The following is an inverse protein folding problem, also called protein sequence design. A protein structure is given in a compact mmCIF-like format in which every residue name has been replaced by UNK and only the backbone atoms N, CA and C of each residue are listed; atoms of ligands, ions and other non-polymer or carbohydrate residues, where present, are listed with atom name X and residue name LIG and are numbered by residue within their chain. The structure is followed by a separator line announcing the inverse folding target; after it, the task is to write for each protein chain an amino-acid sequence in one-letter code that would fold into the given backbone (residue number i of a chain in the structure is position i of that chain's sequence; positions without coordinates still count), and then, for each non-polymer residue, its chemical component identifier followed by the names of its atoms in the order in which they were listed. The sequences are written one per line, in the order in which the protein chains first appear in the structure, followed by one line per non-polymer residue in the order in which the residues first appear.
data_IF_168503423314
#
_entry.id   IF_168503423314
#
_cell.length_a   1.000
_cell.length_b   1.000
_cell.length_c   1.000
_cell.angle_alpha   90.00
_cell.angle_beta   90.00
_cell.angle_gamma   90.00
#
_symmetry.space_group_name_H-M   'P 1'
#
loop_
_entity.id
_entity.type
_entity.pdbx_description
1 polymer ?
#
# COMPACT_ATOMS: atom_id res chain seq x y z
N UNK A 1 -0.73 15.46 37.63
CA UNK A 1 -0.55 16.50 36.83
C UNK A 1 -1.76 16.39 35.53
N UNK A 2 -2.74 16.47 35.79
CA UNK A 2 -3.77 16.16 35.12
C UNK A 2 -4.09 18.11 34.38
N UNK A 3 -3.88 18.55 32.88
CA UNK A 3 -4.49 19.17 32.50
C UNK A 3 -5.61 19.20 31.74
N UNK A 4 -7.23 19.10 31.44
CA UNK A 4 -7.99 18.92 31.59
C UNK A 4 -8.16 20.25 30.01
N UNK A 5 -8.54 19.91 28.86
CA UNK A 5 -10.35 20.64 28.49
C UNK A 5 -9.97 20.22 27.23
N UNK A 6 -11.37 19.95 26.20
CA UNK A 6 -11.50 19.37 25.07
C UNK A 6 -11.99 20.29 24.06
N UNK A 7 -12.26 19.77 22.71
CA UNK A 7 -12.61 20.45 21.62
C UNK A 7 -13.88 20.41 21.39
N UNK A 8 -14.80 21.47 21.36
CA UNK A 8 -15.86 21.28 21.28
C UNK A 8 -16.39 22.30 20.06
N UNK A 9 -16.93 21.62 19.29
CA UNK A 9 -18.15 22.19 18.00
C UNK A 9 -18.15 23.49 17.16
N UNK A 10 -18.63 23.42 15.87
CA UNK A 10 -19.02 24.32 15.11
C UNK A 10 -20.37 25.42 15.79
N UNK A 11 -20.31 26.62 15.37
CA UNK A 11 -21.67 27.46 15.30
C UNK A 11 -20.75 28.88 15.73
N UNK A 12 -20.84 29.84 14.37
CA UNK A 12 -21.36 30.57 14.61
C UNK A 12 -21.14 31.68 13.24
N UNK A 13 -22.71 31.72 13.00
CA UNK A 13 -22.82 32.84 11.60
C UNK A 13 -22.99 34.08 12.51
N UNK A 14 -23.14 35.18 11.47
CA UNK A 14 -23.56 36.46 12.15
C UNK A 14 -22.85 37.23 13.64
N UNK A 15 -22.16 38.25 12.59
CA UNK A 15 -22.58 39.87 12.77
C UNK A 15 -21.64 40.17 12.69
N UNK A 16 -21.06 41.44 11.44
CA UNK A 16 -20.60 42.66 11.10
C UNK A 16 -20.64 43.30 9.82
N UNK A 17 -21.89 43.65 9.51
CA UNK A 17 -22.57 44.53 8.66
C UNK A 17 -22.08 46.23 9.46
N UNK A 18 -22.26 47.10 8.53
CA UNK A 18 -22.28 48.66 8.59
C UNK A 18 -20.93 49.51 9.48
N UNK A 19 -20.64 50.41 8.94
CA UNK A 19 -19.44 51.26 8.80
C UNK A 19 -18.79 51.01 7.57
N UNK A 20 -18.39 51.26 6.18
CA UNK A 20 -18.34 52.81 5.88
C UNK A 20 -18.99 53.01 4.41
N UNK A 21 -20.12 53.45 4.21
CA UNK A 21 -20.50 54.15 2.89
C UNK A 21 -19.90 55.30 2.78
N UNK A 22 -19.68 56.18 1.64
CA UNK A 22 -19.40 57.64 0.53
C UNK A 22 -17.67 57.24 0.51
N UNK A 23 -16.91 56.82 -0.47
CA UNK A 23 -17.19 58.58 -1.70
C UNK A 23 -16.96 58.00 -3.03
N UNK A 24 -17.90 58.71 -4.17
CA UNK A 24 -17.92 58.63 -5.19
C UNK A 24 -17.80 59.64 -6.09
N UNK A 25 -16.78 59.82 -7.01
CA UNK A 25 -16.65 60.66 -8.12
C UNK A 25 -17.24 59.86 -9.68
N UNK A 26 -17.23 61.17 -10.65
CA UNK A 26 -18.51 60.58 -11.62
C UNK A 26 -18.36 60.03 -12.69
N UNK A 27 -19.24 59.84 -13.65
CA UNK A 27 -19.57 59.08 -14.69
C UNK A 27 -19.59 59.84 -15.85
N UNK A 28 -18.30 59.80 -16.80
CA UNK A 28 -18.77 60.34 -18.57
C UNK A 28 -17.83 59.68 -18.97
N UNK A 29 -17.99 59.82 -20.32
CA UNK A 29 -17.10 59.35 -21.78
C UNK A 29 -17.36 57.64 -21.71
N UNK A 30 -18.29 56.62 -22.01
CA UNK A 30 -18.40 55.38 -22.52
C UNK A 30 -19.23 55.58 -23.43
N UNK A 31 -19.49 55.78 -24.45
CA UNK A 31 -20.58 55.73 -25.59
C UNK A 31 -19.91 55.11 -26.79
N UNK A 32 -18.11 56.00 -27.45
CA UNK A 32 -18.02 55.78 -28.85
C UNK A 32 -16.84 54.67 -28.93
N UNK A 33 -16.45 53.78 -27.75
CA UNK A 33 -15.55 52.94 -28.24
C UNK A 33 -16.50 51.38 -28.79
N UNK A 34 -17.36 51.49 -28.61
CA UNK A 34 -18.14 50.12 -28.66
C UNK A 34 -18.73 49.33 -30.03
N UNK A 35 -19.13 50.64 -30.81
CA UNK A 35 -19.33 50.71 -32.28
C UNK A 35 -18.47 50.85 -33.37
N UNK A 36 -16.87 50.87 -32.88
CA UNK A 36 -15.98 50.53 -33.84
C UNK A 36 -14.98 48.90 -33.49
N UNK A 37 -15.60 47.99 -32.35
CA UNK A 37 -15.23 47.00 -31.98
C UNK A 37 -16.19 45.81 -33.07
N UNK A 38 -17.33 45.97 -33.12
CA UNK A 38 -18.22 45.26 -33.79
C UNK A 38 -17.89 44.72 -35.18
N UNK A 39 -17.50 45.32 -35.69
CA UNK A 39 -17.54 45.51 -37.43
C UNK A 39 -16.13 44.01 -37.78
N UNK A 40 -14.81 44.39 -36.96
CA UNK A 40 -14.25 43.65 -37.25
C UNK A 40 -14.29 42.45 -36.30
N UNK A 41 -14.79 42.11 -35.46
CA UNK A 41 -15.61 40.95 -34.51
C UNK A 41 -16.21 39.86 -35.61
N UNK A 42 -17.52 40.54 -36.48
CA UNK A 42 -18.34 40.03 -37.21
C UNK A 42 -17.32 39.34 -38.54
N UNK A 43 -16.46 40.01 -39.08
CA UNK A 43 -15.04 39.92 -40.17
C UNK A 43 -14.62 38.18 -40.13
N UNK A 44 -13.96 38.39 -38.91
CA UNK A 44 -13.30 37.32 -38.17
C UNK A 44 -14.19 36.00 -38.03
N UNK A 45 -15.20 36.05 -37.45
CA UNK A 45 -16.13 35.02 -37.03
C UNK A 45 -16.50 34.61 -38.76
N UNK A 46 -16.52 35.58 -39.53
CA UNK A 46 -16.60 34.64 -40.85
C UNK A 46 -15.82 34.70 -41.64
N UNK A 47 -14.43 34.52 -41.50
CA UNK A 47 -12.90 33.76 -41.83
C UNK A 47 -13.27 32.59 -41.01
N UNK A 48 -13.61 32.78 -39.92
CA UNK A 48 -12.97 31.47 -38.68
C UNK A 48 -14.00 30.48 -39.34
N UNK A 49 -15.67 30.80 -39.94
CA UNK A 49 -16.81 29.74 -40.29
C UNK A 49 -16.44 29.22 -41.63
N UNK A 50 -15.68 29.91 -42.47
CA UNK A 50 -14.99 28.87 -44.00
C UNK A 50 -14.10 28.04 -43.57
N UNK A 51 -13.65 28.33 -42.42
CA UNK A 51 -11.83 27.26 -42.05
C UNK A 51 -12.84 26.07 -41.26
N UNK A 52 -14.00 26.04 -40.81
CA UNK A 52 -14.42 25.12 -40.46
C UNK A 52 -15.70 24.32 -40.91
N UNK A 53 -15.95 24.23 -42.06
CA UNK A 53 -16.60 23.99 -43.07
C UNK A 53 -15.98 22.73 -44.11
N UNK A 54 -14.65 22.73 -44.00
CA UNK A 54 -13.44 22.05 -45.30
C UNK A 54 -13.00 21.17 -44.15
N UNK A 55 -13.49 20.04 -45.67
CA UNK A 55 -12.62 18.77 -45.28
C UNK A 55 -11.20 18.23 -44.89
N UNK A 56 -10.81 19.17 -45.00
CA UNK A 56 -9.23 19.08 -44.83
C UNK A 56 -9.13 19.95 -43.14
N UNK A 57 -10.21 20.68 -42.57
CA UNK A 57 -9.48 20.24 -41.03
C UNK A 57 -10.54 19.58 -39.94
N UNK A 58 -11.07 19.21 -40.55
CA UNK A 58 -11.77 17.63 -40.23
C UNK A 58 -10.76 17.13 -40.00
N UNK A 59 -9.93 16.34 -41.12
CA UNK A 59 -8.94 15.64 -41.25
C UNK A 59 -7.93 15.76 -40.55
N UNK A 60 -7.77 16.96 -40.27
CA UNK A 60 -6.08 17.26 -39.38
C UNK A 60 -7.02 17.49 -37.78
N UNK A 61 -8.27 18.34 -37.11
CA UNK A 61 -8.61 17.99 -36.43
C UNK A 61 -8.99 16.18 -35.66
N UNK A 62 -9.18 15.37 -36.36
CA UNK A 62 -8.88 14.10 -36.42
C UNK A 62 -7.33 12.82 -35.52
N UNK A 63 -6.48 13.60 -36.56
CA UNK A 63 -5.07 13.65 -36.86
C UNK A 63 -4.35 14.21 -34.93
N UNK A 64 -5.05 15.09 -34.76
CA UNK A 64 -4.94 16.05 -33.60
C UNK A 64 -5.56 15.18 -32.32
N UNK A 65 -6.63 14.40 -32.55
CA UNK A 65 -7.46 13.73 -31.38
C UNK A 65 -6.76 12.31 -31.18
N UNK A 66 -6.26 11.89 -32.67
CA UNK A 66 -5.07 10.52 -32.36
C UNK A 66 -4.23 10.71 -31.62
N UNK A 67 -3.45 11.60 -31.90
CA UNK A 67 -1.85 11.29 -30.67
C UNK A 67 -2.19 12.22 -30.02
N UNK A 68 -3.38 12.59 -29.25
CA UNK A 68 -4.12 12.86 -27.46
C UNK A 68 -4.23 11.79 -26.81
N UNK A 69 -4.13 10.44 -27.65
CA UNK A 69 -4.32 9.24 -27.04
C UNK A 69 -2.98 8.54 -26.70
N UNK A 70 -2.05 9.13 -26.36
CA UNK A 70 -0.97 8.82 -25.41
C UNK A 70 -0.44 9.48 -24.70
N UNK A 71 -1.22 9.23 -23.29
CA UNK A 71 -0.09 8.97 -21.86
C UNK A 71 -0.76 8.70 -21.27
N UNK A 72 -0.11 7.41 -20.76
CA UNK A 72 -1.15 6.43 -19.85
C UNK A 72 -1.34 7.38 -18.23
N UNK A 73 -1.86 7.61 -18.10
CA UNK A 73 -2.95 7.46 -17.07
C UNK A 73 -2.71 6.33 -16.01
N UNK A 74 -1.57 6.17 -15.42
CA UNK A 74 -1.55 4.88 -14.52
C UNK A 74 -1.89 6.41 -13.28
N UNK A 75 -3.83 5.88 -13.47
CA UNK A 75 -4.64 6.37 -12.10
C UNK A 75 -4.15 4.81 -11.51
N UNK A 76 -3.49 4.69 -10.75
CA UNK A 76 -3.44 3.39 -9.18
C UNK A 76 -4.80 3.37 -9.25
N UNK A 77 -4.90 2.12 -9.71
CA UNK A 77 -6.69 1.75 -9.58
C UNK A 77 -6.29 1.05 -7.87
N UNK A 78 -7.20 2.17 -7.22
CA UNK A 78 -8.03 1.69 -5.94
C UNK A 78 -7.25 0.25 -4.77
N UNK A 79 -6.49 0.97 -4.28
CA UNK A 79 -6.33 0.42 -2.57
C UNK A 79 -5.88 -1.10 -3.19
N UNK A 80 -5.62 -1.96 -4.43
CA UNK A 80 -5.42 -2.97 -4.34
C UNK A 80 -4.24 -3.82 -3.50
N UNK A 81 -4.57 -4.24 -2.40
CA UNK A 81 -4.04 -5.20 -1.35
C UNK A 81 -4.04 -6.42 -1.81
N UNK A 82 -2.67 -7.22 -1.69
CA UNK A 82 -2.53 -9.02 -1.80
C UNK A 82 -3.31 -9.42 -1.25
N UNK A 83 -3.41 -11.14 -1.84
CA UNK A 83 -3.90 -11.80 -0.88
C UNK A 83 -4.20 -11.91 0.67
N UNK A 84 -5.47 -11.43 1.07
CA UNK A 84 -5.36 -11.78 2.47
C UNK A 84 -5.11 -10.69 3.33
N UNK A 85 -4.82 -9.32 2.38
CA UNK A 85 -4.56 -8.46 3.27
C UNK A 85 -5.57 -6.94 2.73
N UNK A 86 -6.19 -6.32 3.32
CA UNK A 86 -6.71 -5.30 3.15
C UNK A 86 -6.12 -3.69 3.64
N UNK A 87 -6.29 -2.61 2.92
CA UNK A 87 -5.89 -1.08 3.03
C UNK A 87 -6.07 -0.78 4.58
N UNK A 88 -5.47 -0.36 5.16
CA UNK A 88 -5.69 0.51 6.49
C UNK A 88 -4.91 1.79 6.35
N UNK A 89 -5.79 2.93 6.83
CA UNK A 89 -5.25 3.78 7.04
C UNK A 89 -4.05 4.46 8.00
N UNK A 90 -4.06 3.31 9.29
CA UNK A 90 -3.46 3.16 9.96
C UNK A 90 -3.14 1.60 10.10
N UNK A 91 -2.07 1.10 9.64
CA UNK A 91 -1.45 -0.48 9.82
C UNK A 91 -1.68 -1.03 11.19
N UNK A 92 -2.49 -1.92 11.08
CA UNK A 92 -2.33 -2.62 13.22
C UNK A 92 -1.10 -3.24 13.36
N UNK A 93 -0.44 -3.61 14.22
CA UNK A 93 0.59 -4.11 14.54
C UNK A 93 1.09 -5.85 14.16
N UNK A 94 2.31 -5.63 13.89
CA UNK A 94 2.24 -6.66 12.73
C UNK A 94 1.87 -7.61 13.13
N UNK A 95 1.04 -9.05 12.79
CA UNK A 95 0.83 -10.12 13.20
C UNK A 95 1.58 -11.48 12.48
N UNK A 96 2.07 -11.91 13.03
CA UNK A 96 3.42 -13.04 12.93
C UNK A 96 2.90 -14.45 13.57
N UNK A 97 2.94 -15.59 12.46
CA UNK A 97 2.37 -16.83 13.71
C UNK A 97 3.28 -17.24 14.57
N UNK A 98 2.29 -17.18 15.54
CA UNK A 98 3.00 -17.79 17.37
C UNK A 98 3.67 -16.68 18.09
N UNK A 99 3.41 -15.25 17.52
CA UNK A 99 4.39 -14.05 17.86
C UNK A 99 3.55 -12.98 18.02
N UNK A 100 3.27 -12.51 18.95
CA UNK A 100 3.01 -11.01 19.49
C UNK A 100 3.96 -10.19 19.20
N UNK A 101 3.87 -9.17 17.74
CA UNK A 101 5.40 -8.20 17.55
C UNK A 101 5.09 -6.92 18.91
N UNK A 102 6.24 -6.79 19.26
CA UNK A 102 6.37 -5.57 20.19
C UNK A 102 5.86 -4.25 18.72
N UNK A 103 5.20 -3.32 18.74
CA UNK A 103 4.73 -2.39 17.68
C UNK A 103 4.77 -1.10 19.04
N UNK A 104 5.74 -0.19 17.99
CA UNK A 104 5.61 1.11 18.15
C UNK A 104 4.11 2.00 17.49
N UNK A 105 3.79 2.89 18.79
CA UNK A 105 2.62 3.57 18.50
C UNK A 105 2.55 4.58 17.19
N UNK A 106 3.09 3.87 15.76
CA UNK A 106 3.36 4.89 14.97
C UNK A 106 2.44 4.42 13.68
N UNK A 107 1.24 4.98 13.52
CA UNK A 107 0.87 5.37 12.60
C UNK A 107 0.93 5.42 10.71
N UNK A 108 0.83 4.00 10.44
CA UNK A 108 1.22 4.02 8.75
C UNK A 108 0.37 3.61 8.13
N UNK A 109 -0.09 4.72 7.04
CA UNK A 109 -0.78 3.61 6.02
C UNK A 109 -0.70 3.04 5.45
N UNK A 110 -1.05 1.82 4.82
CA UNK A 110 -0.88 0.72 3.63
C UNK A 110 -1.26 -0.75 4.09
N UNK A 111 -0.98 -1.38 3.21
CA UNK A 111 -1.77 -2.98 3.29
C UNK A 111 -1.30 -3.57 4.81
N UNK A 112 -2.00 -4.44 5.36
CA UNK A 112 -1.48 -5.26 6.35
C UNK A 112 -2.70 -6.77 5.98
N UNK A 113 -1.99 -7.67 6.81
CA UNK A 113 -3.29 -9.08 7.02
C UNK A 113 -4.36 -8.21 7.36
N UNK A 114 -5.46 -8.64 7.14
CA UNK A 114 -7.26 -9.12 7.33
C UNK A 114 -7.20 -9.72 8.81
N UNK A 115 -7.79 -9.26 9.90
CA UNK A 115 -8.14 -10.23 11.17
C UNK A 115 -8.51 -11.63 10.78
N UNK A 116 -7.64 -12.35 12.11
CA UNK A 116 -7.54 -13.76 11.46
C UNK A 116 -6.53 -14.46 10.73
N UNK A 117 -5.64 -13.48 10.16
CA UNK A 117 -4.74 -13.95 9.32
C UNK A 117 -3.24 -13.59 9.59
N UNK A 118 -2.33 -14.55 9.75
CA UNK A 118 -0.69 -13.56 10.37
C UNK A 118 0.20 -13.95 9.14
N UNK A 119 1.31 -13.47 9.12
CA UNK A 119 2.36 -13.76 8.15
C UNK A 119 3.64 -15.00 8.99
N UNK A 120 4.14 -15.82 8.72
CA UNK A 120 4.57 -17.38 8.76
C UNK A 120 5.86 -16.59 9.11
N UNK A 121 6.72 -15.78 7.91
CA UNK A 121 7.62 -14.93 7.86
C UNK A 121 7.25 -13.57 7.45
N UNK A 122 8.62 -12.30 7.18
CA UNK A 122 8.65 -10.90 7.03
C UNK A 122 7.62 -10.80 5.76
N UNK A 123 8.13 -11.73 4.99
CA UNK A 123 8.04 -11.42 3.32
C UNK A 123 7.26 -12.71 3.01
N UNK A 124 6.46 -13.47 3.74
CA UNK A 124 5.68 -14.68 3.19
C UNK A 124 4.22 -13.66 3.73
N UNK A 125 3.15 -14.31 2.36
CA UNK A 125 1.62 -13.79 2.49
C UNK A 125 1.19 -13.82 3.84
N UNK A 126 0.00 -13.51 3.81
CA UNK A 126 -1.23 -13.82 5.11
C UNK A 126 -1.55 -15.02 5.03
N UNK A 127 -1.57 -15.96 5.51
CA UNK A 127 -2.21 -17.07 5.74
C UNK A 127 -3.30 -16.82 7.15
N UNK A 128 -4.44 -18.25 7.02
CA UNK A 128 -5.46 -18.07 8.18
C UNK A 128 -4.73 -18.32 9.43
N UNK A 129 -4.41 -17.88 10.54
CA UNK A 129 -3.63 -18.07 11.45
C UNK A 129 -3.92 -19.82 12.15
N UNK A 130 -5.19 -20.55 11.81
CA UNK A 130 -5.31 -22.03 11.76
C UNK A 130 -4.40 -22.69 11.37
N UNK A 131 -3.62 -21.87 10.11
CA UNK A 131 -2.59 -22.47 8.94
C UNK A 131 -1.34 -22.38 9.11
N UNK A 132 -0.95 -21.32 10.78
CA UNK A 132 0.20 -21.19 11.20
C UNK A 132 1.13 -22.61 11.21
N UNK A 133 2.27 -22.55 10.42
CA UNK A 133 3.10 -23.25 11.19
C UNK A 133 4.07 -22.95 12.47
N UNK A 134 3.99 -23.14 14.00
CA UNK A 134 4.22 -22.84 15.13
C UNK A 134 5.24 -24.14 15.48
N UNK A 135 6.43 -23.53 15.30
CA UNK A 135 7.59 -24.27 16.09
C UNK A 135 7.36 -24.37 17.69
N UNK A 136 8.43 -25.73 18.58
CA UNK A 136 8.26 -25.25 19.98
C UNK A 136 9.92 -25.96 20.27
N UNK A 137 10.44 -25.46 21.40
CA UNK A 137 11.49 -25.35 22.02
C UNK A 137 12.60 -24.98 21.35
N UNK A 138 13.47 -24.99 20.94
CA UNK A 138 14.54 -24.93 20.56
C UNK A 138 14.65 -24.90 18.64
N UNK A 139 13.44 -25.19 18.31
CA UNK A 139 13.09 -25.08 16.72
C UNK A 139 12.80 -23.50 16.57
N UNK A 140 12.92 -23.41 15.04
CA UNK A 140 12.66 -22.23 14.29
C UNK A 140 11.84 -22.79 12.85
N UNK A 141 11.16 -21.67 12.29
CA UNK A 141 10.32 -22.36 11.11
C UNK A 141 11.48 -22.06 10.03
N UNK A 142 11.31 -22.69 8.67
CA UNK A 142 12.08 -22.80 8.09
C UNK A 142 10.98 -22.66 6.48
N UNK A 143 10.91 -21.92 5.68
CA UNK A 143 10.41 -22.64 4.31
C UNK A 143 11.29 -23.79 3.46
N UNK A 144 11.63 -24.26 4.01
CA UNK A 144 12.82 -25.48 3.73
C UNK A 144 13.38 -26.17 4.73
N UNK A 145 12.77 -27.26 5.26
CA UNK A 145 13.44 -28.09 6.65
C UNK A 145 13.43 -29.79 6.09
N UNK A 146 13.36 -29.67 4.87
CA UNK A 146 13.62 -31.17 4.48
C UNK A 146 15.20 -31.83 3.60
N UNK A 147 15.68 -30.89 3.23
CA UNK A 147 17.07 -30.89 3.61
C UNK A 147 18.20 -31.94 4.41
N UNK A 148 17.98 -33.04 4.98
CA UNK A 148 18.89 -33.81 5.92
C UNK A 148 18.32 -33.31 7.06
N UNK A 149 18.09 -32.55 7.31
CA UNK A 149 18.19 -31.90 9.25
C UNK A 149 19.32 -32.68 10.19
N UNK A 150 20.10 -31.75 10.93
CA UNK A 150 21.04 -32.25 11.04
C UNK A 150 20.06 -32.96 12.60
N UNK A 151 20.55 -34.57 12.67
CA UNK A 151 20.47 -35.61 13.97
C UNK A 151 21.65 -36.03 14.21
N UNK A 152 21.03 -36.31 15.17
CA UNK A 152 22.39 -37.76 16.15
C UNK A 152 22.53 -38.96 15.45
N UNK A 153 21.66 -39.23 14.44
CA UNK A 153 22.12 -40.35 14.11
C UNK A 153 21.61 -39.98 12.20
N UNK A 154 22.22 -39.18 11.15
CA UNK A 154 22.01 -39.15 10.14
C UNK A 154 21.65 -40.63 9.39
N UNK A 155 20.62 -40.31 8.62
CA UNK A 155 20.18 -40.92 7.31
C UNK A 155 19.89 -40.31 6.13
N UNK A 156 20.08 -41.33 4.95
CA UNK A 156 19.91 -40.94 4.13
C UNK A 156 18.41 -40.42 3.93
N UNK A 157 18.54 -39.23 3.32
CA UNK A 157 17.05 -38.57 3.04
C UNK A 157 16.95 -37.85 1.50
N UNK A 158 15.75 -37.74 1.39
CA UNK A 158 15.59 -36.92 0.07
C UNK A 158 15.00 -35.30 0.35
N UNK A 159 16.20 -34.77 -0.97
CA UNK A 159 16.46 -33.42 -0.38
C UNK A 159 15.02 -32.70 -0.71
N UNK A 160 13.70 -32.78 -0.62
CA UNK A 160 13.12 -32.26 -0.85
C UNK A 160 12.57 -31.09 0.34
N UNK A 161 12.20 -29.54 -0.35
CA UNK A 161 12.31 -28.40 0.25
C UNK A 161 10.30 -28.72 0.77
N UNK A 162 10.44 -28.85 1.91
CA UNK A 162 8.88 -28.43 2.85
C UNK A 162 9.14 -27.66 3.86
N UNK A 163 8.67 -26.89 3.98
CA UNK A 163 7.90 -25.97 4.73
C UNK A 163 7.70 -26.31 6.44
N UNK A 164 8.85 -26.08 7.38
CA UNK A 164 8.49 -27.06 8.61
C UNK A 164 9.13 -26.33 9.54
N UNK A 165 9.78 -27.02 11.04
CA UNK A 165 10.01 -26.66 11.54
C UNK A 165 11.95 -27.11 12.04
N UNK A 166 12.57 -26.74 11.91
CA UNK A 166 14.25 -26.95 11.95
C UNK A 166 14.95 -26.98 13.20
N UNK A 167 15.79 -27.38 13.70
CA UNK A 167 16.56 -27.04 14.93
C UNK A 167 17.29 -25.54 14.51
N UNK A 168 17.26 -24.59 15.52
CA UNK A 168 18.42 -23.96 15.75
C UNK A 168 20.06 -24.05 15.28
N UNK A 169 20.09 -23.11 14.88
CA UNK A 169 21.55 -23.11 14.18
C UNK A 169 22.60 -23.80 15.86
N UNK A 170 23.23 -25.06 15.05
CA UNK A 170 24.55 -25.29 16.03
C UNK A 170 23.87 -26.75 16.55
N UNK A 171 22.20 -27.15 16.87
CA UNK A 171 21.50 -28.03 17.16
C UNK A 171 21.29 -29.10 16.16
N UNK A 172 21.17 -30.19 16.79
CA UNK A 172 20.83 -31.76 16.37
C UNK A 172 19.20 -32.67 17.01
N UNK A 173 18.55 -32.62 15.81
CA UNK A 173 17.41 -33.58 16.08
C UNK A 173 17.93 -34.64 16.99
N UNK A 174 17.67 -35.03 18.15
CA UNK A 174 17.51 -36.37 18.44
C UNK A 174 16.00 -36.52 19.14
N UNK A 175 15.25 -37.65 19.07
CA UNK A 175 14.27 -37.78 19.73
C UNK A 175 13.51 -36.67 19.85
N UNK A 176 12.94 -36.08 18.52
CA UNK A 176 11.91 -34.71 18.71
C UNK A 176 12.11 -33.55 19.13
N UNK A 177 13.85 -33.66 20.07
CA UNK A 177 14.08 -32.65 20.28
C UNK A 177 14.80 -31.86 19.64
N UNK A 178 15.74 -30.54 19.50
CA UNK A 178 16.71 -30.12 19.56
C UNK A 178 17.96 -30.05 20.84
N UNK A 179 19.16 -30.56 20.78
CA UNK A 179 20.17 -30.61 21.51
C UNK A 179 21.87 -30.33 21.08
N UNK A 180 22.15 -29.95 21.60
CA UNK A 180 23.87 -30.17 21.20
C UNK A 180 24.52 -30.89 20.96
N UNK A 181 25.13 -31.36 19.55
CA UNK A 181 25.97 -32.73 18.91
C UNK A 181 26.17 -33.31 20.43
N UNK A 182 27.05 -32.37 21.31
CA UNK A 182 27.64 -32.95 22.35
C UNK A 182 26.93 -34.19 23.37
N UNK A 183 25.91 -34.04 23.08
CA UNK A 183 24.53 -35.02 23.89
C UNK A 183 24.21 -35.80 23.33
N UNK A 184 24.93 -36.09 22.03
CA UNK A 184 24.25 -37.21 21.10
C UNK A 184 24.67 -38.61 21.66
N UNK A 185 23.67 -39.67 22.28
CA UNK A 185 24.27 -40.77 22.36
C UNK A 185 24.87 -41.10 21.57
N UNK A 186 26.08 -41.55 22.32
CA UNK A 186 27.27 -42.49 21.90
C UNK A 186 26.97 -43.83 21.40
N UNK A 187 26.44 -44.03 20.22
CA UNK A 187 26.67 -45.39 19.63
C UNK A 187 27.26 -46.43 20.10
N UNK A 188 27.39 -47.19 21.42
CA UNK A 188 28.59 -48.13 21.63
C UNK A 188 28.41 -49.38 20.30
N UNK A 189 29.49 -49.91 19.89
CA UNK A 189 29.53 -50.62 18.80
C UNK A 189 28.73 -51.76 18.88
N UNK A 190 27.30 -52.66 18.31
CA UNK A 190 27.09 -53.55 18.70
C UNK A 190 28.13 -54.41 18.36
N UNK A 191 28.67 -55.19 19.68
CA UNK A 191 29.24 -56.40 19.57
C UNK A 191 28.50 -57.44 19.06
N UNK A 192 29.19 -58.22 18.01
CA UNK A 192 28.52 -58.90 16.91
C UNK A 192 28.52 -60.36 18.57
#
# INVERSE_FOLDING_TARGET
MCFTKPCADSSAWDTQILFLLQEAPPLLQIEDKKRQTISASLLLKRQVKMLRNSPITLLLGLALTATLVISQNDIVPERLCPVNQRWYRCKPCLTLCGVKAKCLDKCVPGCACKPGYAKQTLDSQCIPEDKCIICKGLQVYTPCSGHCPPTCEPRMCHLMCIPGCKCKSGLVLHNGRCIPPSLCPKTLPANP
#
